data_IF_312367062880
#
_entry.id   IF_312367062880
#
_cell.length_a   1.000
_cell.length_b   1.000
_cell.length_c   1.000
_cell.angle_alpha   90.00
_cell.angle_beta   90.00
_cell.angle_gamma   90.00
#
_symmetry.space_group_name_H-M   'P 1'
#
loop_
_entity.id
_entity.type
_entity.pdbx_description
1 polymer ?
#
# COMPACT_ATOMS: atom_id res chain seq x y z
N UNK A 1 7.24 -7.26 -25.53
CA UNK A 1 6.52 -7.71 -23.78
C UNK A 1 7.98 -8.18 -23.21
N UNK A 2 8.66 -7.27 -22.43
CA UNK A 2 9.97 -7.60 -21.72
C UNK A 2 9.80 -9.04 -21.15
N UNK A 3 10.49 -9.82 -21.23
CA UNK A 3 10.81 -11.22 -20.51
C UNK A 3 10.83 -11.43 -18.89
N UNK A 4 10.49 -9.85 -18.08
CA UNK A 4 10.33 -10.04 -16.92
C UNK A 4 9.22 -11.40 -16.49
N UNK A 5 9.35 -11.68 -15.27
CA UNK A 5 8.43 -12.70 -14.55
C UNK A 5 7.88 -12.50 -13.36
N UNK A 6 8.60 -11.46 -12.55
CA UNK A 6 8.08 -10.81 -11.22
C UNK A 6 7.88 -9.48 -11.37
N UNK A 7 7.21 -8.45 -10.96
CA UNK A 7 7.44 -7.63 -10.37
C UNK A 7 7.32 -6.88 -8.84
N UNK A 8 7.74 -6.05 -8.66
CA UNK A 8 7.29 -5.52 -7.05
C UNK A 8 6.40 -4.78 -6.83
N UNK A 9 5.70 -4.68 -6.41
CA UNK A 9 4.46 -3.88 -6.19
C UNK A 9 4.13 -3.12 -4.43
N UNK A 10 3.40 -2.46 -5.03
CA UNK A 10 2.87 -1.37 -3.44
C UNK A 10 1.00 -1.68 -3.61
N UNK A 11 0.98 -1.89 -2.30
CA UNK A 11 -0.59 -2.36 -2.97
C UNK A 11 -1.62 -1.24 -2.01
N UNK A 12 -2.42 -0.50 -2.44
CA UNK A 12 -2.70 1.06 -2.34
C UNK A 12 -3.45 0.66 -0.74
N UNK A 13 -3.82 -0.14 -0.45
CA UNK A 13 -5.21 -0.65 1.22
C UNK A 13 -4.28 -1.17 2.23
N UNK A 14 -2.68 -1.56 2.03
CA UNK A 14 -1.88 -1.83 2.70
C UNK A 14 -0.56 -0.89 3.16
N UNK A 15 -1.10 -0.11 3.87
CA UNK A 15 0.02 1.10 4.12
C UNK A 15 1.65 -0.03 4.25
N UNK A 16 2.74 0.83 3.62
CA UNK A 16 3.73 0.52 3.98
C UNK A 16 4.08 -1.33 3.13
N UNK A 17 3.08 -1.88 2.80
CA UNK A 17 3.55 -3.40 2.14
C UNK A 17 3.88 -3.31 0.60
N UNK A 18 5.65 -3.75 0.54
CA UNK A 18 5.62 -3.54 -0.92
C UNK A 18 5.99 -5.48 -0.86
N UNK A 19 5.14 -5.81 -1.84
CA UNK A 19 4.86 -7.38 -2.54
C UNK A 19 5.58 -7.49 -3.78
N UNK A 20 5.78 -9.13 -3.59
CA UNK A 20 6.31 -9.66 -4.62
C UNK A 20 5.48 -10.48 -6.07
N UNK A 21 5.17 -10.07 -6.95
CA UNK A 21 3.84 -11.02 -7.78
C UNK A 21 4.62 -11.40 -9.23
N UNK A 22 4.11 -12.17 -9.68
CA UNK A 22 4.49 -13.01 -10.84
C UNK A 22 3.65 -11.62 -12.03
N UNK A 23 4.25 -11.57 -13.00
CA UNK A 23 3.85 -10.91 -14.26
C UNK A 23 2.41 -10.80 -14.74
N UNK A 24 2.33 -12.55 -14.80
CA UNK A 24 1.08 -13.00 -15.22
C UNK A 24 0.00 -12.75 -14.15
N UNK A 25 0.04 -12.25 -12.79
CA UNK A 25 -0.90 -11.44 -11.88
C UNK A 25 -1.89 -10.30 -12.45
N UNK A 26 -0.95 -9.72 -12.68
CA UNK A 26 -1.00 -7.87 -13.00
C UNK A 26 -2.21 -8.14 -14.30
N UNK A 27 -3.13 -7.53 -14.49
CA UNK A 27 -4.61 -7.85 -15.23
C UNK A 27 -3.85 -6.23 -16.31
N UNK A 28 -3.86 -6.32 -17.52
CA UNK A 28 -2.71 -5.83 -18.62
C UNK A 28 -3.92 -4.83 -18.65
N UNK A 29 -3.39 -3.60 -18.96
CA UNK A 29 -3.85 -2.12 -19.39
C UNK A 29 -4.74 -1.55 -17.74
N UNK A 30 -4.03 -2.19 -16.98
CA UNK A 30 -4.67 -1.46 -15.67
C UNK A 30 -3.67 -1.47 -14.48
N UNK A 31 -4.11 -1.18 -13.23
CA UNK A 31 -2.79 -0.75 -11.91
C UNK A 31 -3.41 -1.72 -10.92
N UNK A 32 -3.40 -2.99 -11.53
CA UNK A 32 -4.35 -3.94 -10.65
C UNK A 32 -3.36 -5.34 -10.84
N UNK A 33 -3.78 -6.36 -9.81
CA UNK A 33 -3.17 -7.61 -9.87
C UNK A 33 -4.46 -8.52 -9.04
N UNK A 34 -4.20 -9.84 -9.57
CA UNK A 34 -5.08 -10.91 -8.83
C UNK A 34 -4.44 -11.19 -7.70
N UNK A 35 -4.71 -11.24 -6.54
CA UNK A 35 -4.42 -11.42 -5.09
C UNK A 35 -5.61 -12.34 -4.51
N UNK A 36 -4.70 -13.95 -4.21
CA UNK A 36 -5.16 -14.55 -3.12
C UNK A 36 -5.51 -14.17 -1.97
N UNK A 37 -6.71 -14.48 -1.88
CA UNK A 37 -7.98 -14.06 -0.51
C UNK A 37 -6.87 -14.75 0.58
N UNK A 38 -6.56 -15.99 0.54
CA UNK A 38 -5.82 -16.58 1.97
C UNK A 38 -4.50 -15.85 1.99
N UNK A 39 -3.74 -14.83 0.86
CA UNK A 39 -2.48 -14.01 1.20
C UNK A 39 -1.51 -14.95 -0.03
N UNK A 40 -0.77 -14.55 -0.36
CA UNK A 40 0.33 -14.75 -1.51
C UNK A 40 1.31 -15.54 -1.01
N UNK A 41 1.04 -17.16 -0.37
CA UNK A 41 2.62 -17.56 -0.20
C UNK A 41 3.91 -17.64 -1.51
N UNK A 42 5.14 -17.34 -0.75
CA UNK A 42 5.92 -17.23 -1.48
C UNK A 42 6.34 -18.22 -2.47
N UNK A 43 5.70 -19.05 -1.74
CA UNK A 43 5.53 -20.53 -2.99
C UNK A 43 5.10 -20.56 -4.51
N UNK A 44 3.86 -20.11 -4.26
CA UNK A 44 2.41 -19.31 -5.48
C UNK A 44 3.70 -18.57 -6.04
N UNK A 45 4.29 -17.41 -5.25
CA UNK A 45 4.57 -16.68 -6.33
C UNK A 45 5.95 -16.90 -7.23
N UNK A 46 6.78 -17.77 -6.50
CA UNK A 46 8.10 -18.44 -6.95
C UNK A 46 7.54 -19.70 -8.59
N UNK A 47 6.54 -20.31 -8.06
CA UNK A 47 6.44 -21.39 -9.31
C UNK A 47 5.40 -20.38 -10.22
N UNK A 48 4.61 -18.97 -10.32
CA UNK A 48 3.96 -18.22 -11.17
C UNK A 48 2.93 -18.91 -11.72
N UNK A 49 2.07 -19.21 -10.65
CA UNK A 49 0.60 -20.11 -10.45
C UNK A 49 -0.10 -19.22 -11.17
N UNK A 50 -1.03 -19.88 -12.02
CA UNK A 50 -1.85 -19.01 -12.80
C UNK A 50 -3.53 -18.39 -11.36
N UNK A 51 -3.43 -17.02 -12.00
CA UNK A 51 -4.97 -16.35 -10.93
C UNK A 51 -6.36 -17.10 -11.29
N UNK A 52 -6.36 -17.53 -9.90
CA UNK A 52 -8.07 -17.97 -10.24
C UNK A 52 -8.72 -17.51 -9.80
N UNK A 53 -9.39 -16.90 -10.86
CA UNK A 53 -10.37 -15.59 -10.90
C UNK A 53 -11.61 -15.86 -9.60
N UNK A 54 -12.41 -17.38 -9.70
CA UNK A 54 -13.15 -17.49 -8.78
C UNK A 54 -13.15 -17.20 -7.34
N UNK A 55 -11.54 -17.49 -6.77
CA UNK A 55 -10.86 -17.12 -6.12
C UNK A 55 -10.24 -16.63 -4.94
N UNK A 56 -9.65 -15.63 -6.18
CA UNK A 56 -8.84 -14.68 -5.74
C UNK A 56 -9.30 -13.25 -6.02
N UNK A 57 -9.17 -12.43 -5.65
CA UNK A 57 -9.56 -10.82 -5.98
C UNK A 57 -8.74 -10.04 -6.68
N UNK A 58 -9.25 -8.48 -7.21
CA UNK A 58 -8.17 -7.97 -7.47
C UNK A 58 -8.12 -6.53 -6.69
N UNK A 59 -6.46 -6.28 -6.36
CA UNK A 59 -6.41 -5.87 -5.62
C UNK A 59 -5.56 -4.70 -6.78
N UNK A 60 -5.70 -3.08 -6.25
CA UNK A 60 -5.00 -2.00 -6.83
C UNK A 60 -3.46 -1.62 -6.61
N UNK A 61 -2.50 -1.81 -7.92
CA UNK A 61 -1.45 -1.36 -7.32
C UNK A 61 -0.45 -0.77 -7.53
N UNK A 62 0.41 -0.24 -7.41
CA UNK A 62 1.53 0.72 -8.01
C UNK A 62 2.75 -0.22 -8.30
N UNK A 63 3.31 -0.53 -9.58
CA UNK A 63 3.82 -1.09 -10.26
C UNK A 63 5.46 -0.04 -9.96
N UNK A 64 6.27 -0.92 -8.95
CA UNK A 64 7.62 -0.42 -8.97
C UNK A 64 8.70 -0.28 -9.73
N UNK A 65 8.69 -1.79 -9.74
CA UNK A 65 9.99 -2.68 -10.94
C UNK A 65 9.77 -3.83 -10.95
N UNK A 66 10.34 -3.80 -12.23
CA UNK A 66 10.25 -5.50 -13.00
C UNK A 66 11.57 -6.13 -13.01
N UNK A 67 11.36 -7.40 -12.87
CA UNK A 67 12.88 -8.31 -12.83
C UNK A 67 12.33 -9.60 -13.48
N UNK A 68 13.65 -10.33 -13.89
CA UNK A 68 13.32 -11.73 -14.87
C UNK A 68 13.54 -12.64 -13.72
N UNK A 69 13.89 -12.97 -12.67
CA UNK A 69 14.41 -13.84 -11.84
C UNK A 69 14.17 -13.23 -10.06
N UNK A 70 13.13 -14.55 -9.65
CA UNK A 70 12.83 -13.83 -8.36
C UNK A 70 14.17 -13.55 -6.92
N UNK A 71 15.50 -14.40 -7.62
CA UNK A 71 16.46 -14.02 -6.93
C UNK A 71 17.05 -12.86 -7.09
N UNK A 72 16.88 -11.73 -8.00
CA UNK A 72 17.48 -10.65 -7.81
C UNK A 72 16.55 -9.63 -7.16
N UNK A 73 15.12 -10.04 -6.53
CA UNK A 73 14.07 -8.95 -5.87
C UNK A 73 14.57 -9.15 -4.09
N UNK A 74 15.00 -10.06 -4.07
CA UNK A 74 15.86 -10.04 -2.46
C UNK A 74 16.52 -8.93 -1.87
N UNK A 75 17.32 -8.72 -2.98
CA UNK A 75 18.40 -7.85 -2.96
C UNK A 75 17.52 -6.07 -3.05
N UNK A 76 16.60 -6.27 -4.21
CA UNK A 76 16.22 -4.70 -4.80
C UNK A 76 15.59 -4.28 -3.65
N UNK A 77 14.60 -5.24 -3.15
CA UNK A 77 13.43 -4.98 -2.38
C UNK A 77 13.54 -3.97 -1.06
N UNK A 78 14.85 -4.37 -0.30
CA UNK A 78 15.21 -4.12 0.94
C UNK A 78 15.64 -2.27 0.96
N UNK A 79 16.60 -1.97 -0.47
CA UNK A 79 16.76 -0.59 -1.30
C UNK A 79 15.24 0.16 -1.74
N UNK A 80 14.31 -0.49 -1.96
CA UNK A 80 13.05 0.08 -2.73
C UNK A 80 12.09 0.69 -1.43
N UNK A 81 11.87 -0.30 -0.41
CA UNK A 81 11.45 -0.26 0.52
C UNK A 81 11.59 0.99 1.23
N UNK A 82 13.44 1.29 1.01
CA UNK A 82 13.38 3.39 1.70
C UNK A 82 12.98 3.97 0.75
N UNK A 83 13.10 3.81 -0.30
CA UNK A 83 12.79 4.71 -1.47
C UNK A 83 11.18 5.00 -1.13
N UNK A 84 10.44 3.90 -1.19
CA UNK A 84 9.10 4.16 -1.10
C UNK A 84 8.51 4.75 -0.11
N UNK A 85 9.25 4.76 1.37
CA UNK A 85 8.74 5.71 2.47
C UNK A 85 9.24 6.75 2.52
N UNK A 86 10.35 7.34 2.19
CA UNK A 86 11.04 8.58 1.68
C UNK A 86 10.04 9.02 0.77
N UNK A 87 9.64 8.61 0.03
CA UNK A 87 8.29 8.91 -1.00
C UNK A 87 7.30 9.64 -0.65
N UNK A 88 6.79 8.83 0.89
CA UNK A 88 5.65 9.30 1.29
C UNK A 88 5.62 9.85 2.24
N UNK A 89 6.62 9.97 3.13
CA UNK A 89 7.39 11.03 4.29
C UNK A 89 7.21 12.38 3.60
N UNK A 90 7.70 12.87 2.36
CA UNK A 90 7.82 14.33 1.57
C UNK A 90 6.54 14.15 1.50
N UNK A 91 5.26 13.79 1.55
CA UNK A 91 3.66 13.91 0.87
C UNK A 91 2.44 13.93 1.81
N UNK A 92 3.38 13.74 3.28
CA UNK A 92 2.41 13.72 4.52
C UNK A 92 2.14 15.33 4.01
N UNK A 93 0.97 15.70 4.94
CA UNK A 93 0.62 16.69 4.56
C UNK A 93 1.70 17.07 6.13
N UNK A 94 2.04 17.95 6.33
CA UNK A 94 2.69 18.34 8.42
C UNK A 94 1.16 18.14 8.89
N UNK A 95 1.29 17.45 9.17
CA UNK A 95 -0.03 17.86 10.80
C UNK A 95 0.66 18.80 11.22
N UNK A 96 -0.30 20.31 10.87
CA UNK A 96 0.09 21.48 11.50
C UNK A 96 -0.29 21.71 13.16
N UNK A 97 0.51 20.77 13.97
CA UNK A 97 0.20 21.15 15.11
C UNK A 97 -0.90 22.31 15.63
N UNK A 98 -1.99 21.86 15.53
CA UNK A 98 -3.29 23.18 16.42
C UNK A 98 -3.00 22.85 18.11
N UNK A 99 -1.66 23.66 18.37
CA UNK A 99 -1.30 24.31 19.25
C UNK A 99 -3.26 24.68 20.24
N UNK A 100 -4.20 24.19 20.43
CA UNK A 100 -4.79 24.51 21.26
C UNK A 100 -4.81 25.30 22.41
N UNK A 101 -4.45 26.76 21.98
CA UNK A 101 -4.35 27.54 23.08
C UNK A 101 -5.72 27.22 23.46
N UNK A 102 -5.21 27.37 24.80
CA UNK A 102 -7.00 26.98 26.33
C UNK A 102 -7.17 28.86 26.30
N UNK A 103 -7.76 29.17 25.65
CA UNK A 103 -8.23 30.67 25.76
C UNK A 103 -9.44 30.65 27.10
N UNK A 104 -9.06 31.31 28.00
CA UNK A 104 -9.72 31.45 29.36
C UNK A 104 -10.44 32.86 29.20
N UNK A 105 -12.36 32.85 29.06
CA UNK A 105 -12.37 33.92 28.85
C UNK A 105 -14.02 33.68 29.43
N UNK A 106 -14.54 33.46 30.48
CA UNK A 106 -15.49 34.26 31.52
C UNK A 106 -16.44 34.93 30.62
N UNK A 107 -17.36 34.63 31.29
CA UNK A 107 -18.31 35.09 32.43
C UNK A 107 -20.53 34.88 32.30
N UNK A 108 -20.13 34.26 33.59
CA UNK A 108 -21.70 34.88 33.98
C UNK A 108 -22.84 35.52 33.02
N UNK A 109 -23.86 34.76 33.77
CA UNK A 109 -24.82 35.38 33.93
C UNK A 109 -26.39 34.50 33.93
N UNK A 110 -27.30 34.16 35.33
CA UNK A 110 -27.97 34.59 35.92
C UNK A 110 -29.43 34.14 35.94
N UNK A 111 -29.74 33.54 36.83
CA UNK A 111 -31.02 33.77 37.34
C UNK A 111 -32.39 32.86 36.19
N UNK A 112 -33.09 32.22 37.30
CA UNK A 112 -34.88 31.96 37.27
C UNK A 112 -35.39 30.96 36.42
N UNK A 113 -36.42 30.09 36.12
CA UNK A 113 -37.21 29.93 36.92
C UNK A 113 -38.15 28.14 37.13
N UNK A 114 -38.92 28.36 38.37
CA UNK A 114 -39.40 27.00 38.63
C UNK A 114 -40.00 26.17 37.76
N UNK A 115 -40.59 25.13 37.97
CA UNK A 115 -41.82 24.27 38.00
C UNK A 115 -41.12 22.99 38.79
#
# INVERSE_FOLDING_TARGET
>A
MSGARFCVVNIEDEEDSLEVVPTKWLIPSTDACWWPKSGADSNFVKSEVEPCHETWVQVYVEIIQYFRKYSLIRQSIKVLVRVVRERQEKYRPSRRRYSHTRTKAAQTAKKGYNY
#
